data_IF_332990197512
#
_entry.id   IF_332990197512
#
_cell.length_a   1.000
_cell.length_b   1.000
_cell.length_c   1.000
_cell.angle_alpha   90.00
_cell.angle_beta   90.00
_cell.angle_gamma   90.00
#
_symmetry.space_group_name_H-M   'P 1'
#
loop_
_entity.id
_entity.type
_entity.pdbx_description
1 polymer ?
#
# COMPACT_ATOMS: atom_id res chain seq x y z
N UNK A 1 -4.42 12.04 7.72
CA UNK A 1 -4.91 12.24 6.63
C UNK A 1 -4.06 13.41 5.74
N UNK A 2 -3.14 12.71 5.25
CA UNK A 2 -2.06 13.87 4.86
C UNK A 2 -2.30 14.01 3.23
N UNK A 3 -1.86 15.28 2.74
CA UNK A 3 -1.92 15.30 1.31
C UNK A 3 -1.01 14.60 0.24
N UNK A 4 -1.22 13.94 -0.70
CA UNK A 4 0.05 13.07 -1.23
C UNK A 4 -0.23 13.72 -2.60
N UNK A 5 0.79 13.34 -3.30
CA UNK A 5 1.63 13.82 -4.95
C UNK A 5 0.61 12.72 -5.75
N UNK A 6 0.10 13.44 -7.01
CA UNK A 6 -0.23 12.28 -7.78
C UNK A 6 0.50 11.13 -8.66
N UNK A 7 0.33 9.70 -8.33
CA UNK A 7 0.84 8.70 -9.26
C UNK A 7 -0.12 8.46 -9.71
N UNK A 8 0.14 8.09 -11.59
CA UNK A 8 -0.09 7.90 -12.97
C UNK A 8 -0.48 6.15 -12.52
N UNK A 9 -1.34 5.56 -12.69
CA UNK A 9 -2.08 4.32 -12.61
C UNK A 9 -2.16 3.66 -14.26
N UNK A 10 -0.46 4.10 -15.02
CA UNK A 10 -0.83 3.47 -16.26
C UNK A 10 -0.78 2.06 -16.33
N UNK A 11 -2.51 1.34 -16.04
CA UNK A 11 -2.10 -0.05 -16.75
C UNK A 11 -3.55 0.23 -18.03
N UNK A 12 -2.95 0.15 -19.41
CA UNK A 12 -3.75 0.54 -20.02
C UNK A 12 -3.97 -0.64 -20.57
N UNK A 13 -5.73 -1.28 -20.43
CA UNK A 13 -6.35 -2.42 -20.45
C UNK A 13 -6.48 -2.44 -22.02
N UNK A 14 -5.77 -3.72 -22.46
CA UNK A 14 -5.82 -3.54 -24.05
C UNK A 14 -7.34 -4.17 -24.49
N UNK A 15 -8.53 -3.38 -24.65
CA UNK A 15 -9.21 -3.34 -25.23
C UNK A 15 -9.53 -4.10 -26.60
N UNK A 16 -10.07 -5.16 -26.61
CA UNK A 16 -9.97 -5.54 -27.90
C UNK A 16 -11.39 -5.68 -28.47
N UNK A 17 -11.71 -5.44 -30.12
CA UNK A 17 -12.48 -4.83 -30.12
C UNK A 17 -13.87 -4.77 -29.72
N UNK A 18 -14.59 -3.83 -29.94
CA UNK A 18 -16.33 -4.00 -29.22
C UNK A 18 -17.03 -5.02 -30.14
N UNK A 19 -17.27 -6.18 -29.47
CA UNK A 19 -18.25 -6.75 -30.06
C UNK A 19 -19.42 -6.46 -29.63
N UNK A 20 -20.16 -6.34 -30.24
CA UNK A 20 -21.89 -5.15 -29.87
C UNK A 20 -22.48 -6.26 -28.78
N UNK A 21 -22.91 -5.50 -27.53
CA UNK A 21 -23.77 -5.90 -26.91
C UNK A 21 -24.48 -7.08 -26.79
N UNK A 22 -25.15 -6.40 -27.94
CA UNK A 22 -26.60 -7.78 -28.14
C UNK A 22 -26.44 -8.58 -29.16
N UNK A 23 -24.70 -8.61 -29.88
CA UNK A 23 -24.10 -9.70 -30.43
C UNK A 23 -24.13 -11.20 -29.02
N UNK A 24 -23.46 -10.20 -28.39
CA UNK A 24 -22.51 -10.98 -26.61
C UNK A 24 -24.01 -11.65 -25.66
N UNK A 25 -24.91 -10.94 -25.97
CA UNK A 25 -26.16 -11.75 -25.12
C UNK A 25 -26.92 -12.55 -26.32
N UNK A 26 -26.95 -12.29 -27.34
CA UNK A 26 -27.40 -13.73 -27.88
C UNK A 26 -26.31 -14.61 -27.90
N UNK A 27 -25.07 -14.34 -27.92
CA UNK A 27 -24.25 -15.80 -27.95
C UNK A 27 -24.63 -16.15 -26.38
N UNK A 28 -24.81 -15.77 -25.72
CA UNK A 28 -24.93 -16.17 -24.30
C UNK A 28 -26.66 -17.12 -24.26
N UNK A 29 -27.14 -16.45 -24.56
CA UNK A 29 -28.55 -17.43 -25.27
C UNK A 29 -28.27 -18.60 -25.81
N UNK A 30 -28.00 -18.37 -26.68
CA UNK A 30 -27.73 -19.44 -27.33
C UNK A 30 -26.36 -20.62 -26.67
N UNK A 31 -25.47 -20.01 -26.28
CA UNK A 31 -24.47 -21.30 -25.78
C UNK A 31 -25.65 -21.68 -24.16
N UNK A 32 -26.27 -20.84 -23.60
CA UNK A 32 -27.35 -21.56 -22.13
C UNK A 32 -28.38 -22.84 -22.91
N UNK A 33 -28.74 -22.46 -24.48
CA UNK A 33 -29.95 -23.38 -24.81
C UNK A 33 -28.99 -24.86 -24.80
N UNK A 34 -27.89 -24.15 -25.65
CA UNK A 34 -27.16 -25.93 -25.69
C UNK A 34 -26.88 -26.54 -24.74
N UNK A 35 -25.40 -25.45 -23.54
CA UNK A 35 -25.06 -26.20 -22.61
C UNK A 35 -25.85 -26.57 -21.57
N UNK A 36 -26.63 -25.73 -21.30
CA UNK A 36 -27.47 -25.33 -19.93
C UNK A 36 -27.05 -24.23 -19.26
N UNK A 37 -27.10 -23.20 -18.32
CA UNK A 37 -26.84 -22.70 -17.39
C UNK A 37 -25.78 -22.25 -16.75
N UNK A 38 -24.57 -23.38 -16.82
CA UNK A 38 -23.33 -23.45 -16.32
C UNK A 38 -22.64 -24.39 -17.27
N UNK A 39 -22.76 -24.29 -18.62
CA UNK A 39 -22.05 -24.53 -19.42
C UNK A 39 -20.70 -23.56 -19.24
N UNK A 40 -19.37 -24.56 -19.49
CA UNK A 40 -18.17 -24.13 -19.53
C UNK A 40 -17.79 -22.66 -20.59
N UNK A 41 -18.58 -23.47 -21.59
CA UNK A 41 -18.07 -22.53 -22.85
C UNK A 41 -19.09 -20.85 -22.65
N UNK A 42 -19.86 -20.52 -21.53
CA UNK A 42 -20.21 -19.21 -21.44
C UNK A 42 -19.02 -18.25 -20.09
N UNK A 43 -18.06 -18.96 -20.14
CA UNK A 43 -17.34 -18.00 -19.03
C UNK A 43 -16.61 -17.27 -20.09
N UNK A 44 -16.44 -17.15 -21.21
CA UNK A 44 -15.66 -16.08 -21.98
C UNK A 44 -16.68 -15.29 -22.43
N UNK A 45 -17.43 -15.53 -23.04
CA UNK A 45 -18.42 -14.63 -23.59
C UNK A 45 -18.85 -13.33 -21.79
N UNK A 46 -18.93 -14.12 -20.73
CA UNK A 46 -19.29 -13.23 -19.59
C UNK A 46 -18.89 -12.69 -19.35
N UNK A 47 -17.45 -13.32 -19.19
CA UNK A 47 -16.11 -12.16 -18.80
C UNK A 47 -15.62 -11.36 -19.76
N UNK A 48 -15.90 -11.24 -21.12
CA UNK A 48 -16.11 -9.92 -21.86
C UNK A 48 -17.29 -9.04 -22.12
N UNK A 49 -18.43 -9.58 -21.37
CA UNK A 49 -19.55 -8.78 -21.30
C UNK A 49 -19.56 -7.66 -19.90
N UNK A 50 -18.50 -8.64 -18.82
CA UNK A 50 -18.35 -7.74 -17.80
C UNK A 50 -17.35 -6.67 -18.45
N UNK A 51 -16.56 -7.01 -19.09
CA UNK A 51 -15.33 -6.05 -19.36
C UNK A 51 -15.84 -4.57 -20.10
N UNK A 52 -16.86 -4.81 -21.27
CA UNK A 52 -17.32 -3.89 -21.81
C UNK A 52 -18.35 -2.63 -20.97
N UNK A 53 -19.08 -4.03 -20.33
CA UNK A 53 -19.75 -2.96 -19.03
C UNK A 53 -19.24 -2.27 -18.17
N UNK A 54 -18.27 -2.70 -17.73
CA UNK A 54 -17.24 -2.03 -17.01
C UNK A 54 -16.07 -0.49 -17.91
N UNK A 55 -16.04 -0.93 -19.09
CA UNK A 55 -15.83 -0.19 -19.62
C UNK A 55 -16.30 1.24 -19.87
N UNK A 56 -17.96 1.32 -20.17
CA UNK A 56 -18.50 2.58 -20.13
C UNK A 56 -19.29 2.86 -18.76
N UNK A 57 -18.37 2.37 -17.61
CA UNK A 57 -18.52 2.96 -16.23
C UNK A 57 -20.07 2.09 -15.80
N UNK A 58 -20.85 1.46 -16.14
CA UNK A 58 -21.75 0.50 -16.14
C UNK A 58 -21.17 -0.81 -14.63
N UNK A 59 -19.98 -0.40 -13.54
CA UNK A 59 -19.86 -1.00 -12.69
C UNK A 59 -20.51 -2.22 -12.17
N UNK A 60 -22.04 -1.94 -11.59
CA UNK A 60 -22.90 -2.45 -11.24
C UNK A 60 -23.28 -3.41 -12.28
N UNK A 61 -23.39 -3.36 -13.11
CA UNK A 61 -23.63 -4.59 -14.01
C UNK A 61 -22.55 -5.47 -14.72
N UNK A 62 -21.45 -4.85 -14.83
CA UNK A 62 -20.45 -5.88 -15.04
C UNK A 62 -20.09 -6.68 -13.74
N UNK A 63 -19.63 -5.87 -12.44
CA UNK A 63 -19.92 -6.81 -11.48
C UNK A 63 -20.66 -8.56 -11.31
N UNK A 64 -22.14 -8.32 -11.82
CA UNK A 64 -23.34 -8.85 -11.97
C UNK A 64 -22.66 -9.91 -13.35
N UNK A 65 -21.75 -10.04 -14.29
CA UNK A 65 -21.63 -10.41 -15.52
C UNK A 65 -20.60 -11.05 -15.05
N UNK A 66 -19.16 -10.80 -14.02
CA UNK A 66 -18.37 -11.41 -13.72
C UNK A 66 -18.81 -12.38 -12.37
N UNK A 67 -19.50 -11.96 -11.53
CA UNK A 67 -19.97 -13.09 -10.89
C UNK A 67 -20.23 -14.33 -11.27
N UNK A 68 -21.10 -14.45 -12.26
CA UNK A 68 -21.36 -15.07 -13.35
C UNK A 68 -20.85 -16.27 -13.76
N UNK A 69 -19.89 -15.36 -14.56
CA UNK A 69 -18.47 -16.03 -14.84
C UNK A 69 -17.83 -16.82 -14.17
N UNK A 70 -17.40 -16.13 -13.02
CA UNK A 70 -16.68 -17.06 -12.04
C UNK A 70 -17.72 -18.15 -11.22
N UNK A 71 -19.23 -17.68 -10.97
CA UNK A 71 -19.82 -19.06 -10.61
C UNK A 71 -19.81 -20.31 -11.73
N UNK A 72 -19.67 -20.34 -13.05
CA UNK A 72 -19.49 -21.52 -14.00
C UNK A 72 -17.88 -22.06 -13.71
N UNK A 73 -17.12 -20.82 -13.27
CA UNK A 73 -15.86 -21.24 -13.61
C UNK A 73 -15.80 -22.30 -12.24
N UNK A 74 -16.34 -21.68 -10.96
CA UNK A 74 -16.45 -22.75 -9.66
C UNK A 74 -16.88 -24.20 -9.91
N UNK A 75 -18.34 -24.42 -10.56
CA UNK A 75 -18.80 -25.27 -10.77
C UNK A 75 -18.04 -26.18 -11.45
N UNK A 76 -17.22 -26.10 -12.65
CA UNK A 76 -16.35 -26.32 -13.65
C UNK A 76 -15.32 -27.14 -13.15
N UNK A 77 -14.34 -26.24 -12.62
CA UNK A 77 -13.00 -26.17 -12.24
C UNK A 77 -12.87 -26.30 -10.36
N UNK A 78 -13.80 -26.29 -9.72
CA UNK A 78 -13.81 -26.10 -8.46
C UNK A 78 -13.46 -24.87 -8.20
N UNK A 79 -13.69 -25.13 -6.77
CA UNK A 79 -13.43 -23.27 -5.58
C UNK A 79 -12.06 -22.39 -5.49
N UNK A 80 -10.90 -23.39 -6.25
CA UNK A 80 -9.88 -22.97 -5.92
C UNK A 80 -8.96 -22.93 -7.63
N UNK A 81 -9.77 -23.04 -8.52
CA UNK A 81 -9.10 -23.22 -10.16
C UNK A 81 -8.48 -21.58 -10.43
N UNK A 82 -7.23 -21.97 -10.54
CA UNK A 82 -6.57 -20.56 -11.35
C UNK A 82 -7.44 -19.68 -12.41
N UNK A 83 -8.09 -20.74 -13.04
CA UNK A 83 -8.71 -20.17 -14.09
C UNK A 83 -10.30 -18.96 -13.60
N UNK A 84 -10.23 -19.00 -12.63
CA UNK A 84 -10.65 -17.99 -11.88
C UNK A 84 -9.99 -16.49 -11.67
N UNK A 85 -8.70 -16.80 -12.04
CA UNK A 85 -7.98 -15.87 -12.28
C UNK A 85 -8.11 -14.34 -12.53
N UNK A 86 -8.60 -13.97 -13.76
CA UNK A 86 -8.93 -13.02 -14.15
C UNK A 86 -9.81 -12.25 -14.17
N UNK A 87 -11.29 -13.51 -14.68
CA UNK A 87 -12.47 -12.49 -14.05
C UNK A 87 -12.10 -12.19 -12.32
N UNK A 88 -11.54 -12.91 -11.03
CA UNK A 88 -11.75 -12.38 -9.74
C UNK A 88 -10.78 -10.81 -9.56
N UNK A 89 -9.90 -10.41 -10.83
CA UNK A 89 -9.44 -9.27 -10.48
C UNK A 89 -10.15 -8.23 -11.37
N UNK A 90 -11.07 -8.89 -12.52
CA UNK A 90 -11.99 -7.76 -13.42
C UNK A 90 -12.88 -7.48 -11.76
N UNK A 91 -13.52 -8.34 -11.60
CA UNK A 91 -14.29 -8.21 -10.21
C UNK A 91 -13.98 -6.88 -8.92
N UNK A 92 -12.37 -7.10 -8.71
CA UNK A 92 -11.96 -6.26 -7.68
C UNK A 92 -12.09 -5.12 -8.27
N UNK A 93 -11.42 -4.82 -9.40
CA UNK A 93 -11.74 -3.51 -9.99
C UNK A 93 -13.33 -2.69 -9.67
N UNK A 94 -14.13 -3.43 -10.59
CA UNK A 94 -15.33 -3.24 -10.29
C UNK A 94 -16.14 -3.17 -9.19
N UNK A 95 -15.79 -3.58 -8.00
CA UNK A 95 -15.96 -3.44 -6.72
C UNK A 95 -15.42 -2.10 -5.87
N UNK A 96 -14.06 -1.95 -6.64
CA UNK A 96 -13.24 -0.41 -6.34
C UNK A 96 -14.19 0.86 -6.86
N UNK A 97 -14.26 0.05 -7.99
CA UNK A 97 -15.25 1.36 -8.77
C UNK A 97 -16.33 1.73 -8.29
N UNK A 98 -17.31 0.76 -7.43
CA UNK A 98 -18.51 1.31 -6.78
C UNK A 98 -18.19 1.64 -5.68
N UNK A 99 -17.06 1.49 -4.77
CA UNK A 99 -16.90 2.33 -3.48
C UNK A 99 -17.34 1.20 -2.27
N UNK A 100 -17.40 -0.20 -2.87
CA UNK A 100 -18.48 -1.04 -2.08
C UNK A 100 -16.99 -1.86 -1.09
N UNK A 101 -16.16 -0.84 -0.78
CA UNK A 101 -15.47 -1.39 0.48
C UNK A 101 -15.64 -2.72 1.48
N UNK A 102 -16.74 -2.99 2.15
CA UNK A 102 -16.59 -4.04 2.69
C UNK A 102 -16.82 -5.12 1.45
N UNK A 103 -17.56 -5.24 0.74
CA UNK A 103 -17.77 -6.22 -0.23
C UNK A 103 -16.10 -6.76 -0.61
N UNK A 104 -15.85 -5.89 -1.03
CA UNK A 104 -14.51 -5.85 -1.70
C UNK A 104 -13.05 -6.20 -0.41
N UNK A 105 -13.51 -6.06 0.63
CA UNK A 105 -12.63 -6.79 1.16
C UNK A 105 -12.40 -7.96 1.94
N UNK A 106 -13.86 -8.59 1.65
CA UNK A 106 -14.09 -10.28 1.48
C UNK A 106 -13.88 -11.08 0.41
N UNK A 107 -13.66 -10.20 -0.85
CA UNK A 107 -12.76 -10.87 -2.17
C UNK A 107 -11.87 -10.68 -2.12
N UNK A 108 -10.98 -10.00 -1.36
CA UNK A 108 -9.40 -9.90 -1.39
C UNK A 108 -8.65 -10.85 -0.23
N UNK A 109 -10.02 -11.37 0.69
CA UNK A 109 -9.85 -12.87 1.30
C UNK A 109 -9.82 -14.04 0.41
N UNK A 110 -10.93 -13.66 -0.24
CA UNK A 110 -10.86 -14.98 -1.65
C UNK A 110 -9.87 -15.09 -2.59
N UNK A 111 -9.40 -14.38 -2.70
CA UNK A 111 -8.57 -13.62 -3.64
C UNK A 111 -6.73 -15.03 -3.13
N UNK A 112 -6.53 -14.03 -1.61
CA UNK A 112 -5.83 -14.36 -1.40
C UNK A 112 -5.77 -16.21 -1.03
N UNK A 113 -6.48 -16.91 -0.59
CA UNK A 113 -7.47 -18.06 -0.87
C UNK A 113 -7.10 -19.10 -2.12
N UNK A 114 -7.45 -18.45 -2.66
CA UNK A 114 -7.10 -19.17 -4.75
C UNK A 114 -5.43 -19.12 -4.56
N UNK A 115 -4.66 -18.53 -4.15
CA UNK A 115 -3.39 -18.15 -4.18
C UNK A 115 -3.02 -19.13 -3.26
N UNK A 116 -3.22 -20.05 -2.44
CA UNK A 116 -2.65 -20.55 -1.55
C UNK A 116 -2.49 -20.03 -0.22
N UNK A 117 -3.10 -18.92 0.54
CA UNK A 117 -2.97 -18.16 1.42
C UNK A 117 -1.56 -17.79 2.05
N UNK A 118 -0.70 -17.61 0.99
CA UNK A 118 0.87 -17.40 1.43
C UNK A 118 1.50 -18.24 1.95
N UNK A 119 0.87 -19.79 1.80
CA UNK A 119 1.78 -21.01 1.89
C UNK A 119 2.53 -21.74 0.80
N UNK A 120 3.66 -22.18 0.94
CA UNK A 120 4.54 -22.81 -0.03
C UNK A 120 3.94 -24.37 -0.96
N UNK A 121 4.16 -24.01 -2.16
CA UNK A 121 5.45 -23.82 -2.66
C UNK A 121 5.61 -22.07 -3.44
N UNK A 122 6.42 -21.81 -3.26
CA UNK A 122 6.23 -20.02 -3.50
C UNK A 122 6.08 -19.98 -5.04
N UNK A 123 6.11 -19.75 -5.59
CA UNK A 123 5.78 -18.60 -7.39
C UNK A 123 5.22 -17.22 -7.07
N UNK A 124 6.08 -16.86 -8.38
CA UNK A 124 5.92 -15.84 -8.71
C UNK A 124 4.48 -15.41 -8.66
N UNK A 125 3.67 -15.94 -9.11
CA UNK A 125 2.33 -15.98 -9.00
C UNK A 125 1.40 -15.61 -7.67
N UNK A 126 1.94 -16.52 -6.62
CA UNK A 126 1.43 -16.64 -5.56
C UNK A 126 2.39 -15.76 -4.12
N UNK A 127 3.41 -15.43 -5.18
CA UNK A 127 3.94 -14.06 -3.93
C UNK A 127 3.32 -12.80 -4.30
N UNK A 128 3.05 -12.83 -5.81
CA UNK A 128 2.29 -11.34 -6.21
C UNK A 128 1.36 -11.43 -5.39
N UNK A 129 0.51 -12.17 -5.54
CA UNK A 129 -1.15 -12.49 -5.03
C UNK A 129 -0.70 -11.75 -3.21
N UNK A 130 0.59 -12.35 -2.64
CA UNK A 130 0.14 -12.38 -1.45
C UNK A 130 0.83 -10.94 -1.43
N UNK A 131 1.63 -9.76 -2.21
CA UNK A 131 1.52 -8.82 -1.77
C UNK A 131 0.67 -7.97 -2.15
N UNK A 132 -0.40 -8.30 -3.35
CA UNK A 132 -1.39 -7.53 -3.41
C UNK A 132 -2.35 -7.47 -1.89
N UNK A 133 -2.60 -8.91 -1.80
CA UNK A 133 -3.36 -8.62 -0.39
C UNK A 133 -3.10 -7.93 0.38
N UNK A 134 -1.76 -7.92 1.12
CA UNK A 134 -0.84 -6.99 1.87
C UNK A 134 -0.97 -5.78 1.99
N UNK A 135 -0.96 -5.44 0.90
CA UNK A 135 -1.59 -4.12 -0.13
C UNK A 135 -2.62 -3.68 0.61
N UNK A 136 -3.92 -4.52 0.01
CA UNK A 136 -5.14 -3.86 0.41
C UNK A 136 -5.62 -4.46 1.67
N UNK A 137 -4.65 -5.01 2.42
CA UNK A 137 -5.36 -4.72 4.37
C UNK A 137 -4.55 -3.47 4.75
N UNK A 138 -3.40 -2.86 4.07
CA UNK A 138 -3.10 -1.80 4.78
C UNK A 138 -4.12 -0.60 4.15
N UNK A 139 -4.58 -0.34 3.13
CA UNK A 139 -5.38 0.44 2.50
C UNK A 139 -6.94 0.01 3.40
N UNK A 140 -7.30 -1.13 3.94
CA UNK A 140 -8.47 -1.66 4.31
C UNK A 140 -8.10 -0.97 6.26
N UNK A 141 -6.81 -1.15 6.63
CA UNK A 141 -6.71 -0.41 8.08
C UNK A 141 -7.26 0.83 7.64
N UNK A 142 -6.20 1.80 6.57
CA UNK A 142 -6.45 3.44 6.65
C UNK A 142 -8.02 4.08 6.15
N UNK A 143 -9.16 2.51 5.53
CA UNK A 143 -10.52 2.96 5.59
C UNK A 143 -11.09 2.49 6.79
N UNK A 144 -10.82 2.22 7.86
CA UNK A 144 -10.81 1.74 9.09
C UNK A 144 -12.34 0.55 8.76
N UNK A 145 -12.07 -0.66 7.99
CA UNK A 145 -12.68 -1.18 7.56
C UNK A 145 -13.12 -2.55 8.98
N UNK A 146 -12.71 -2.39 9.88
CA UNK A 146 -13.07 -2.89 10.90
C UNK A 146 -11.34 -3.71 11.24
N UNK A 147 -11.75 -4.67 12.42
CA UNK A 147 -10.37 -5.48 12.96
C UNK A 147 -9.51 -5.06 13.83
N UNK A 148 -8.70 -3.48 13.72
CA UNK A 148 -8.24 -3.02 14.26
C UNK A 148 -7.76 -3.32 15.77
N UNK A 149 -7.29 -3.92 16.76
CA UNK A 149 -5.67 -4.00 16.26
C UNK A 149 -5.18 -5.19 15.46
N UNK A 150 -5.86 -6.17 15.56
CA UNK A 150 -5.47 -7.48 15.22
C UNK A 150 -5.24 -7.33 13.41
N UNK A 151 -5.59 -6.55 12.93
CA UNK A 151 -5.82 -6.85 11.44
C UNK A 151 -4.36 -6.84 11.07
N UNK A 152 -3.64 -5.30 11.74
CA UNK A 152 -2.17 -4.89 11.37
C UNK A 152 -1.51 -5.93 11.85
N UNK A 153 -1.53 -6.77 13.23
CA UNK A 153 -0.76 -7.99 13.93
C UNK A 153 -0.58 -9.10 13.13
N UNK A 154 -1.74 -9.04 12.31
CA UNK A 154 -1.94 -10.50 11.56
C UNK A 154 -1.41 -10.21 9.91
N UNK A 155 -1.22 -8.93 9.50
CA UNK A 155 -0.76 -8.49 8.79
C UNK A 155 0.70 -8.06 8.63
N UNK A 156 1.66 -7.98 9.91
CA UNK A 156 3.01 -7.84 10.17
C UNK A 156 3.31 -9.32 10.20
N UNK A 157 2.68 -10.41 10.75
CA UNK A 157 3.23 -11.60 11.12
C UNK A 157 3.17 -12.72 9.68
N UNK A 158 2.24 -12.35 8.66
CA UNK A 158 1.89 -13.10 7.84
C UNK A 158 3.17 -12.41 6.55
N UNK A 159 3.50 -11.23 6.56
CA UNK A 159 4.35 -10.61 5.85
C UNK A 159 6.03 -11.24 6.04
N UNK A 160 6.00 -11.03 8.12
CA UNK A 160 6.96 -11.74 8.05
C UNK A 160 7.43 -12.74 8.59
N UNK A 161 7.04 -13.93 8.30
CA UNK A 161 6.58 -14.88 7.73
C UNK A 161 7.24 -15.26 5.86
N UNK A 162 6.45 -14.92 5.24
CA UNK A 162 6.37 -15.02 3.50
C UNK A 162 8.10 -14.20 3.81
N UNK A 163 8.59 -12.93 4.14
CA UNK A 163 9.70 -12.38 4.09
C UNK A 163 11.09 -13.51 4.84
N UNK A 164 10.62 -14.10 5.90
CA UNK A 164 11.59 -14.92 6.43
C UNK A 164 11.78 -15.76 5.52
N UNK A 165 11.06 -16.73 4.91
CA UNK A 165 11.14 -17.58 3.96
C UNK A 165 11.60 -18.01 2.87
N UNK A 166 11.13 -16.36 2.23
CA UNK A 166 12.02 -15.97 1.15
C UNK A 166 13.55 -15.76 1.12
N UNK A 167 13.58 -14.92 2.62
CA UNK A 167 15.02 -14.87 2.92
C UNK A 167 16.40 -15.57 3.09
N UNK A 168 15.69 -17.00 3.28
CA UNK A 168 16.18 -18.27 4.09
C UNK A 168 16.27 -18.50 2.63
N UNK A 169 15.41 -18.86 1.79
CA UNK A 169 15.75 -19.60 0.16
C UNK A 169 16.61 -19.03 -0.69
N UNK A 170 17.93 -19.59 -0.80
CA UNK A 170 19.31 -19.25 -1.51
C UNK A 170 19.09 -18.98 -3.19
N UNK A 171 17.79 -19.97 -3.41
CA UNK A 171 17.20 -19.82 -5.11
C UNK A 171 15.99 -18.90 -5.12
N UNK A 172 15.12 -18.13 -4.06
CA UNK A 172 14.69 -17.52 -4.31
C UNK A 172 14.91 -15.87 -4.90
N UNK A 173 14.52 -15.58 -6.13
CA UNK A 173 15.12 -14.33 -6.79
C UNK A 173 14.93 -13.08 -5.72
N UNK A 174 16.27 -11.80 -5.78
CA UNK A 174 16.11 -10.89 -4.89
C UNK A 174 15.04 -9.97 -5.00
N UNK A 175 14.00 -10.28 -6.46
CA UNK A 175 13.13 -8.63 -6.70
C UNK A 175 12.01 -9.63 -5.46
N UNK A 176 11.64 -11.15 -4.84
CA UNK A 176 10.67 -11.31 -3.90
C UNK A 176 10.80 -11.18 -2.65
N UNK A 177 12.64 -10.83 -2.38
CA UNK A 177 13.33 -10.68 -1.20
C UNK A 177 12.26 -9.07 -0.96
N UNK A 178 12.70 -8.49 -1.85
CA UNK A 178 13.00 -6.90 -2.00
C UNK A 178 11.51 -6.55 -1.74
N UNK A 179 10.45 -6.97 -2.44
CA UNK A 179 9.19 -6.63 -2.67
C UNK A 179 8.29 -7.17 -0.97
N UNK A 180 8.68 -8.00 -0.70
CA UNK A 180 7.80 -8.31 0.79
C UNK A 180 8.90 -7.70 1.53
N UNK A 181 9.99 -7.46 1.60
CA UNK A 181 11.13 -6.09 2.81
C UNK A 181 10.27 -4.83 2.86
N UNK A 182 10.22 -4.70 1.24
CA UNK A 182 9.40 -2.95 1.07
C UNK A 182 8.31 -3.03 1.75
N UNK A 183 7.58 -4.42 1.52
CA UNK A 183 5.45 -4.75 2.00
C UNK A 183 5.75 -4.05 3.69
N UNK A 184 6.93 -5.02 4.06
CA UNK A 184 7.19 -5.49 5.65
C UNK A 184 7.36 -3.54 6.63
N UNK A 185 8.09 -3.13 5.69
CA UNK A 185 8.36 -1.24 6.04
C UNK A 185 7.75 -0.49 5.99
N UNK A 186 6.46 -0.86 5.16
CA UNK A 186 5.02 -0.23 5.02
C UNK A 186 4.52 -0.55 6.53
N UNK A 187 4.18 -2.19 6.72
CA UNK A 187 3.25 -2.23 7.51
C UNK A 187 4.15 -1.64 9.24
N UNK A 188 5.42 -1.88 9.51
CA UNK A 188 6.30 -1.09 10.77
C UNK A 188 5.67 0.65 10.40
N UNK A 189 5.60 1.18 9.29
CA UNK A 189 5.46 2.97 9.45
C UNK A 189 4.09 2.73 10.09
N UNK A 190 2.94 1.85 9.48
CA UNK A 190 1.37 1.94 9.81
C UNK A 190 1.48 1.75 11.43
N UNK A 191 2.35 0.52 12.02
CA UNK A 191 2.40 0.63 13.51
C UNK A 191 2.96 1.70 14.09
N UNK A 192 3.39 2.28 13.46
CA UNK A 192 4.05 3.69 14.31
C UNK A 192 3.16 4.84 14.43
N UNK A 193 2.53 4.95 12.96
CA UNK A 193 1.90 6.26 12.95
C UNK A 193 0.02 6.31 13.15
N UNK A 194 -0.11 5.07 12.92
CA UNK A 194 -1.63 4.93 12.97
C UNK A 194 -2.20 4.09 14.14
N UNK A 195 -1.62 3.37 14.49
CA UNK A 195 -1.90 2.59 16.00
C UNK A 195 -1.56 3.15 17.57
N UNK A 196 -0.14 3.92 17.13
CA UNK A 196 0.96 4.67 18.62
C UNK A 196 -0.14 5.54 19.67
N UNK A 197 -1.08 6.64 18.87
CA UNK A 197 -2.17 7.35 19.26
C UNK A 197 -3.44 6.60 20.02
N UNK A 198 -3.62 5.52 19.59
CA UNK A 198 -4.36 4.68 19.80
C UNK A 198 -4.31 3.84 20.86
N UNK A 199 -2.93 3.11 20.65
CA UNK A 199 -2.86 2.29 21.97
C UNK A 199 -2.57 3.42 23.01
N UNK A 200 -1.52 4.34 23.52
CA UNK A 200 -1.71 4.98 24.28
C UNK A 200 -3.06 5.42 24.92
N UNK A 201 -3.69 6.02 23.89
CA UNK A 201 -5.15 6.40 24.59
C UNK A 201 -5.87 5.64 25.21
N UNK A 202 -5.90 4.04 25.19
CA UNK A 202 -6.40 3.10 25.78
C UNK A 202 -5.33 2.78 26.83
N UNK A 203 -3.98 2.60 26.99
CA UNK A 203 -2.78 3.05 28.46
C UNK A 203 -3.40 3.46 29.31
N UNK A 204 -3.69 4.88 28.92
CA UNK A 204 -4.24 6.24 29.93
C UNK A 204 -5.79 5.55 30.42
N UNK A 205 -6.81 4.80 29.50
CA UNK A 205 -8.08 4.63 30.25
C UNK A 205 -7.93 3.40 31.37
N UNK A 206 -7.52 2.17 30.33
CA UNK A 206 -7.30 0.82 31.73
C UNK A 206 -6.63 1.60 33.19
N UNK A 207 -5.83 2.89 33.43
CA UNK A 207 -5.82 3.34 34.36
C UNK A 207 -6.75 3.89 35.60
N UNK A 208 -8.15 4.27 35.12
CA UNK A 208 -8.94 4.74 35.39
C UNK A 208 -10.13 3.54 35.75
N UNK A 209 -10.20 2.21 35.23
CA UNK A 209 -11.20 1.19 35.40
C UNK A 209 -10.41 0.04 36.10
N UNK A 210 -10.19 -0.06 37.47
CA UNK A 210 -10.32 -1.17 38.51
C UNK A 210 -11.40 -1.66 39.08
N UNK A 211 -12.44 -1.67 38.03
CA UNK A 211 -13.94 -2.63 38.72
C UNK A 211 -14.52 -2.89 37.38
N UNK A 212 -14.10 -4.93 37.55
CA UNK A 212 -15.31 -5.32 37.41
C UNK A 212 -16.20 -5.82 36.12
N UNK A 213 -14.97 -5.84 34.59
CA UNK A 213 -16.04 -6.37 33.18
C UNK A 213 -14.80 -7.09 32.80
N UNK A 214 -14.81 -8.12 31.83
CA UNK A 214 -14.07 -8.62 31.08
C UNK A 214 -13.16 -8.05 29.97
N UNK A 215 -11.87 -8.33 30.04
CA UNK A 215 -10.82 -8.00 28.85
C UNK A 215 -9.86 -8.83 28.53
N UNK A 216 -9.79 -10.28 28.44
CA UNK A 216 -8.45 -10.91 28.03
C UNK A 216 -8.04 -10.61 26.61
N UNK A 217 -8.78 -11.02 25.54
CA UNK A 217 -8.39 -10.68 23.91
C UNK A 217 -8.25 -9.43 23.47
N UNK A 218 -8.85 -8.50 24.26
CA UNK A 218 -8.25 -7.26 24.08
C UNK A 218 -7.32 -6.87 24.80
N UNK A 219 -6.90 -7.08 25.64
CA UNK A 219 -5.56 -7.06 26.46
C UNK A 219 -4.60 -7.93 25.95
N UNK A 220 -4.95 -8.84 25.19
CA UNK A 220 -3.74 -9.87 24.56
C UNK A 220 -3.19 -9.01 23.30
N UNK A 221 -4.43 -8.49 22.37
CA UNK A 221 -3.63 -7.94 21.20
C UNK A 221 -3.14 -6.79 21.80
N UNK A 222 -4.19 -5.23 22.52
CA UNK A 222 -3.15 -4.93 22.67
C UNK A 222 -1.81 -4.75 23.48
N UNK A 223 -1.34 -5.65 24.77
CA UNK A 223 0.26 -6.20 25.02
C UNK A 223 0.84 -6.44 23.55
N UNK A 224 0.21 -7.26 22.62
CA UNK A 224 1.15 -7.94 21.56
C UNK A 224 1.72 -6.39 20.26
N UNK A 225 0.77 -5.53 20.83
CA UNK A 225 0.92 -4.60 20.13
C UNK A 225 1.87 -3.37 20.38
N UNK A 226 1.91 -3.45 21.74
CA UNK A 226 2.69 -2.31 22.45
C UNK A 226 4.16 -3.31 22.78
N UNK A 227 4.33 -4.23 22.35
CA UNK A 227 5.55 -4.97 22.30
C UNK A 227 5.93 -4.97 20.90
N UNK A 228 5.01 -4.66 19.76
CA UNK A 228 5.07 -4.62 18.67
C UNK A 228 5.86 -3.40 18.25
N UNK A 229 5.25 -1.92 18.61
CA UNK A 229 5.83 -0.77 18.71
C UNK A 229 6.93 -0.53 19.47
N UNK A 230 7.16 -1.44 20.44
CA UNK A 230 8.76 -1.44 21.02
C UNK A 230 9.67 -1.76 20.21
N UNK A 231 9.55 -3.07 19.20
CA UNK A 231 10.54 -3.51 18.88
C UNK A 231 10.56 -3.45 17.24
N UNK A 232 9.58 -2.49 16.69
CA UNK A 232 9.42 -2.01 15.40
C UNK A 232 10.93 -1.36 14.54
N UNK A 233 11.28 -0.25 15.32
CA UNK A 233 12.86 0.50 15.39
C UNK A 233 13.68 -0.65 14.47
N UNK A 234 13.79 -1.60 15.80
CA UNK A 234 14.77 -2.67 15.29
C UNK A 234 14.18 -3.82 14.43
N UNK A 235 13.64 -4.16 13.98
CA UNK A 235 13.43 -4.58 13.20
C UNK A 235 12.89 -4.36 12.09
N UNK A 236 12.64 -2.85 11.46
CA UNK A 236 12.85 -2.85 10.18
C UNK A 236 14.46 -2.12 9.54
N UNK A 237 15.20 -1.86 10.42
CA UNK A 237 16.39 -2.13 10.51
C UNK A 237 17.02 -3.19 9.88
N UNK A 238 17.13 -4.27 10.68
CA UNK A 238 17.14 -5.85 10.68
C UNK A 238 16.34 -6.27 9.05
N UNK A 239 15.52 -5.60 8.47
CA UNK A 239 15.15 -6.22 7.31
C UNK A 239 15.93 -4.94 6.16
N UNK A 240 16.00 -4.07 6.54
CA UNK A 240 16.79 -3.54 5.38
C UNK A 240 18.46 -3.81 5.32
N UNK A 241 19.11 -4.19 6.38
CA UNK A 241 20.13 -5.00 6.23
C UNK A 241 20.60 -6.13 5.79
N UNK A 242 18.90 -6.49 6.03
CA UNK A 242 19.86 -8.24 5.41
C UNK A 242 18.91 -8.27 3.82
N UNK A 243 18.67 -7.06 3.87
CA UNK A 243 18.33 -7.23 2.38
C UNK A 243 19.34 -6.45 1.86
N UNK A 244 20.21 -5.70 1.99
CA UNK A 244 21.28 -5.25 1.91
C UNK A 244 22.73 -6.09 1.31
N UNK A 245 22.62 -7.39 2.46
CA UNK A 245 23.52 -8.57 2.14
C UNK A 245 22.77 -9.54 1.11
N UNK A 246 21.73 -9.36 1.38
CA UNK A 246 21.18 -10.17 -0.66
C UNK A 246 21.84 -9.57 -1.90
N UNK A 247 21.61 -7.80 -2.20
CA UNK A 247 21.65 -7.14 -3.15
C UNK A 247 22.94 -7.36 -3.61
N UNK A 248 24.31 -8.29 -2.84
CA UNK A 248 25.16 -8.09 -4.06
C UNK A 248 25.89 -7.17 -4.17
N UNK A 249 26.60 -7.05 -5.17
CA UNK A 249 27.62 -5.53 -5.31
C UNK A 249 26.96 -4.51 -6.19
N UNK A 250 25.57 -4.42 -6.47
CA UNK A 250 25.28 -3.82 -6.99
C UNK A 250 25.05 -2.32 -5.83
N UNK A 251 25.56 -1.48 -6.31
CA UNK A 251 26.11 0.11 -5.80
C UNK A 251 25.13 0.89 -6.11
N UNK A 252 24.16 1.05 -6.64
CA UNK A 252 22.65 2.03 -6.83
C UNK A 252 22.02 0.97 -6.01
N UNK A 253 21.55 -0.12 -5.79
CA UNK A 253 20.32 -1.02 -5.06
C UNK A 253 20.78 -0.25 -3.55
N UNK A 254 22.20 -0.85 -3.33
CA UNK A 254 22.90 -0.54 -2.05
C UNK A 254 22.64 1.10 -1.46
N UNK A 255 22.51 2.11 -2.44
CA UNK A 255 22.31 3.13 -2.02
C UNK A 255 20.91 3.60 -1.67
N UNK A 256 19.52 2.57 -2.74
CA UNK A 256 18.43 2.65 -2.57
C UNK A 256 18.10 2.27 -1.04
N UNK A 257 18.86 1.09 -0.75
CA UNK A 257 18.52 0.31 0.62
C UNK A 257 19.15 1.89 1.86
N UNK A 258 20.35 2.15 1.82
CA UNK A 258 20.92 3.15 2.78
C UNK A 258 19.68 4.38 2.71
N UNK A 259 19.07 5.10 1.61
CA UNK A 259 18.08 5.69 1.37
C UNK A 259 17.13 5.33 2.20
N UNK A 260 16.56 4.44 1.99
CA UNK A 260 15.17 3.24 3.15
C UNK A 260 15.95 3.19 4.38
N UNK A 261 16.84 2.92 4.63
CA UNK A 261 17.46 2.57 5.89
C UNK A 261 17.48 4.53 7.08
N UNK A 262 18.00 5.00 5.82
CA UNK A 262 18.25 6.34 6.68
C UNK A 262 16.78 7.21 7.10
N UNK A 263 15.77 6.34 5.93
CA UNK A 263 14.54 7.51 5.82
C UNK A 263 13.98 6.61 7.56
N UNK A 264 14.00 5.56 7.63
CA UNK A 264 13.38 4.43 8.65
C UNK A 264 14.24 5.44 10.04
N UNK A 265 15.44 5.35 10.08
CA UNK A 265 16.63 5.90 11.44
C UNK A 265 15.79 7.70 11.59
N UNK A 266 15.69 8.36 10.19
CA UNK A 266 15.25 9.41 10.38
C UNK A 266 13.70 9.80 11.39
N UNK A 267 12.49 8.93 10.80
CA UNK A 267 11.43 8.62 11.53
C UNK A 267 11.07 8.43 12.73
N UNK A 268 12.43 7.24 13.13
CA UNK A 268 12.11 6.28 14.50
C UNK A 268 12.97 7.15 15.22
N UNK A 269 13.27 8.75 14.56
CA UNK A 269 14.05 9.75 15.89
C UNK A 269 16.06 9.45 16.02
N UNK A 270 16.20 8.76 15.44
CA UNK A 270 17.86 8.18 15.24
C UNK A 270 18.41 9.29 14.54
N UNK A 271 18.95 10.54 14.60
CA UNK A 271 19.46 11.11 13.67
C UNK A 271 20.85 10.99 13.13
N UNK A 272 22.02 10.54 14.01
CA UNK A 272 23.28 10.00 14.05
C UNK A 272 23.12 9.06 12.16
N UNK A 273 22.20 8.23 13.08
CA UNK A 273 22.40 6.63 12.07
C UNK A 273 21.51 6.96 10.89
N UNK A 274 20.34 8.13 10.54
CA UNK A 274 19.99 8.54 9.48
C UNK A 274 20.94 9.31 8.95
N UNK A 275 21.80 10.42 9.35
CA UNK A 275 23.06 10.84 8.43
C UNK A 275 24.01 10.29 8.01
N UNK A 276 24.65 9.12 8.45
CA UNK A 276 25.45 7.95 8.06
C UNK A 276 24.88 7.23 7.50
N UNK A 277 23.50 6.93 6.85
CA UNK A 277 23.14 6.20 5.78
C UNK A 277 22.71 7.08 4.55
N UNK A 278 22.63 8.48 4.80
CA UNK A 278 22.42 9.48 4.30
C UNK A 278 23.78 9.46 3.37
N UNK A 279 24.85 9.92 3.76
CA UNK A 279 26.37 9.82 3.43
C UNK A 279 26.69 8.55 2.76
N UNK A 280 26.24 7.42 3.21
CA UNK A 280 26.50 6.18 2.33
C UNK A 280 25.80 6.32 1.03
N UNK A 281 24.59 6.88 1.05
CA UNK A 281 23.90 7.12 -0.22
C UNK A 281 24.85 7.83 -1.60
N UNK A 282 25.33 9.15 -1.04
CA UNK A 282 25.73 10.21 -1.46
C UNK A 282 27.51 9.38 -2.22
N UNK A 283 27.96 9.02 -1.22
CA UNK A 283 29.31 7.91 -1.25
C UNK A 283 28.93 7.34 -2.84
N UNK A 284 27.98 5.68 -3.02
CA UNK A 284 27.50 5.17 -3.33
C UNK A 284 27.05 5.35 -4.73
N UNK A 285 26.34 6.55 -4.56
CA UNK A 285 25.49 7.40 -6.01
C UNK A 285 26.51 8.15 -6.69
N UNK A 286 27.91 9.05 -5.93
CA UNK A 286 29.07 9.55 -6.59
C UNK A 286 29.80 8.44 -7.49
N UNK A 287 30.02 7.79 -6.84
CA UNK A 287 31.27 6.14 -7.24
C UNK A 287 30.92 5.53 -8.43
N UNK A 288 29.41 5.47 -8.45
CA UNK A 288 28.45 4.78 -9.25
C UNK A 288 28.55 5.63 -10.42
N UNK A 289 28.70 7.54 -10.54
CA UNK A 289 28.53 8.55 -11.19
C UNK A 289 27.47 9.02 -11.21
N UNK A 290 26.35 8.59 -10.59
CA UNK A 290 24.68 8.65 -10.26
C UNK A 290 24.13 10.37 -10.61
N UNK A 291 24.70 10.82 -10.76
CA UNK A 291 24.68 12.62 -9.69
C UNK A 291 23.29 13.26 -10.36
N UNK A 292 22.21 12.86 -10.99
CA UNK A 292 21.14 12.98 -11.55
C UNK A 292 20.02 12.45 -10.60
N UNK A 293 20.40 10.75 -10.26
CA UNK A 293 20.01 10.17 -9.48
C UNK A 293 20.43 10.69 -7.73
N UNK A 294 21.02 10.94 -7.28
CA UNK A 294 21.46 11.62 -6.11
C UNK A 294 20.88 13.22 -5.85
N UNK A 295 20.74 14.41 -6.83
CA UNK A 295 20.16 15.26 -6.88
C UNK A 295 18.93 14.71 -6.78
N UNK A 296 18.02 13.94 -7.57
CA UNK A 296 16.62 13.12 -7.05
C UNK A 296 16.21 12.69 -5.96
N UNK A 297 17.19 11.98 -5.32
CA UNK A 297 16.61 11.49 -4.15
C UNK A 297 16.99 12.30 -3.01
N UNK A 298 17.70 13.44 -2.81
CA UNK A 298 19.01 14.01 -1.69
C UNK A 298 18.70 15.44 -1.82
N UNK A 299 18.24 16.07 -3.44
CA UNK A 299 18.13 17.18 -3.26
C UNK A 299 16.82 18.35 -3.22
N UNK A 300 16.05 17.49 -2.95
CA UNK A 300 14.84 18.41 -1.89
C UNK A 300 14.26 17.75 -0.78
N UNK A 301 13.56 18.57 -0.28
CA UNK A 301 12.69 17.36 0.65
C UNK A 301 11.86 16.81 0.47
N UNK A 302 11.69 15.49 0.95
CA UNK A 302 10.60 14.40 0.89
C UNK A 302 9.78 14.48 1.73
N UNK A 303 8.16 14.38 1.99
CA UNK A 303 7.70 13.88 3.23
C UNK A 303 7.88 12.19 3.31
N UNK A 304 7.65 11.96 4.95
CA UNK A 304 8.50 10.78 4.90
C UNK A 304 6.91 10.17 5.92
N UNK A 305 6.75 8.71 5.94
CA UNK A 305 7.63 7.83 4.89
C UNK A 305 7.51 8.51 3.40
N UNK A 306 8.64 8.07 2.60
CA UNK A 306 8.83 8.42 1.55
C UNK A 306 8.27 6.76 0.55
N UNK A 307 7.70 5.95 1.43
CA UNK A 307 7.29 4.39 0.26
C UNK A 307 5.93 4.70 0.58
N UNK A 308 5.31 5.16 0.08
CA UNK A 308 4.07 5.07 -0.04
C UNK A 308 2.74 4.30 0.92
N UNK A 309 3.37 4.20 2.07
CA UNK A 309 2.66 2.98 3.40
C UNK A 309 1.60 4.29 3.69
N UNK A 310 1.08 5.25 3.41
CA UNK A 310 0.08 5.68 3.99
C UNK A 310 -1.17 6.31 2.77
N UNK A 311 -0.98 5.91 1.41
CA UNK A 311 -1.64 5.97 -0.12
C UNK A 311 -2.92 5.49 1.21
N UNK A 312 -4.03 6.47 0.47
CA UNK A 312 -5.28 6.22 0.66
C UNK A 312 -5.87 6.48 -0.92
N UNK A 313 -6.43 5.03 -1.18
CA UNK A 313 -7.50 5.33 -2.67
C UNK A 313 -8.71 6.34 -2.75
N UNK A 314 -8.49 7.55 -3.05
CA UNK A 314 -9.64 8.45 -3.13
C UNK A 314 -9.65 8.51 -4.82
N UNK A 315 -10.67 9.04 -5.30
CA UNK A 315 -10.66 9.13 -6.43
C UNK A 315 -10.69 10.77 -6.96
N UNK A 316 -9.87 11.14 -7.80
CA UNK A 316 -9.13 12.68 -8.42
C UNK A 316 -10.02 13.74 -8.03
N UNK A 317 -11.20 13.25 -8.77
CA UNK A 317 -12.25 14.71 -9.40
C UNK A 317 -12.72 15.46 -8.46
N UNK A 318 -12.54 14.89 -7.24
CA UNK A 318 -13.40 16.24 -5.77
C UNK A 318 -12.06 16.46 -4.91
N UNK A 319 -11.10 16.62 -5.99
CA UNK A 319 -9.74 17.41 -4.66
C UNK A 319 -9.39 18.33 -4.65
N UNK A 320 -9.56 19.30 -3.61
CA UNK A 320 -8.88 20.67 -3.54
C UNK A 320 -7.50 21.05 -3.84
N UNK A 321 -6.69 21.56 -4.70
CA UNK A 321 -5.71 21.97 -4.85
C UNK A 321 -5.51 23.39 -4.16
N UNK A 322 -4.33 22.98 -3.44
CA UNK A 322 -3.67 24.51 -2.83
C UNK A 322 -1.90 24.26 -2.88
N UNK A 323 -1.81 25.48 -2.95
CA UNK A 323 0.13 25.58 -3.13
C UNK A 323 0.06 26.43 -1.80
N UNK A 324 1.12 25.24 -1.38
CA UNK A 324 1.57 25.91 0.46
C UNK A 324 3.25 26.24 -0.24
N UNK A 325 3.68 27.00 0.58
CA UNK A 325 5.12 27.44 0.63
C UNK A 325 5.90 27.60 2.25
N UNK A 326 6.53 26.71 2.59
CA UNK A 326 7.36 26.76 3.54
C UNK A 326 8.68 25.89 3.90
N UNK A 327 9.70 26.19 5.23
CA UNK A 327 10.43 25.78 5.42
C UNK A 327 10.97 24.72 6.07
N UNK A 328 11.60 23.93 5.42
CA UNK A 328 12.11 22.76 5.84
C UNK A 328 13.54 22.66 6.83
N UNK A 329 13.15 22.73 7.87
CA UNK A 329 14.76 22.70 8.92
C UNK A 329 15.51 21.37 8.24
N UNK A 330 16.92 21.42 8.48
CA UNK A 330 17.57 20.48 9.03
C UNK A 330 17.28 19.03 9.90
N UNK A 331 16.91 19.20 10.67
CA UNK A 331 16.02 17.79 11.01
C UNK A 331 14.71 17.61 10.50
N UNK A 332 14.41 18.11 9.58
CA UNK A 332 12.64 17.36 8.80
C UNK A 332 11.81 18.55 9.03
N UNK A 333 12.10 19.60 10.18
CA UNK A 333 10.48 20.06 10.65
C UNK A 333 10.15 20.94 9.86
N UNK A 334 8.99 21.02 9.68
CA UNK A 334 8.32 22.26 9.07
C UNK A 334 7.82 23.84 9.86
N UNK A 335 8.80 24.57 8.96
CA UNK A 335 8.45 26.23 9.81
C UNK A 335 7.05 26.89 8.64
N UNK A 336 7.30 28.48 9.00
CA UNK A 336 6.87 28.92 8.43
C UNK A 336 5.58 29.07 7.17
N UNK A 337 4.75 28.43 7.24
CA UNK A 337 3.76 27.54 6.18
C UNK A 337 2.53 28.85 5.86
N UNK A 338 2.60 29.22 5.11
CA UNK A 338 1.64 29.76 4.05
C UNK A 338 1.13 28.82 3.17
N UNK A 339 -0.38 29.23 2.64
CA UNK A 339 -1.21 28.27 2.00
C UNK A 339 -2.01 29.20 1.38
N UNK A 340 -1.94 29.22 -0.06
CA UNK A 340 -2.69 29.65 -1.21
C UNK A 340 -4.03 28.82 -0.96
N UNK A 341 -5.21 28.72 -1.15
CA UNK A 341 -6.56 28.44 -1.83
C UNK A 341 -7.18 29.56 -2.11
N UNK A 342 -8.46 28.89 -3.21
CA UNK A 342 -9.58 29.32 -3.41
C UNK A 342 -10.51 29.78 -2.29
N UNK A 343 -11.05 31.15 -2.46
CA UNK A 343 -11.37 31.80 -1.29
C UNK A 343 -12.76 31.53 -0.42
N UNK A 344 -12.88 30.10 -0.61
CA UNK A 344 -14.14 29.76 0.23
C UNK A 344 -14.14 28.15 1.17
N UNK A 345 -12.62 27.77 1.68
CA UNK A 345 -12.13 26.48 2.11
C UNK A 345 -11.78 27.22 3.43
N UNK A 346 -11.98 27.86 3.91
CA UNK A 346 -10.89 28.72 5.17
C UNK A 346 -10.46 27.54 6.09
N UNK A 347 -11.40 26.75 6.59
CA UNK A 347 -11.09 25.24 7.61
C UNK A 347 -10.48 24.49 7.23
N UNK A 348 -10.41 24.01 6.10
CA UNK A 348 -9.41 23.56 5.40
C UNK A 348 -8.32 23.59 5.36
N UNK A 349 -7.98 24.47 4.57
CA UNK A 349 -6.81 25.27 4.90
C UNK A 349 -5.62 24.97 6.83
N UNK A 350 -6.69 25.57 7.59
CA UNK A 350 -6.59 25.38 8.60
C UNK A 350 -5.84 24.08 9.21
N UNK A 351 -7.03 22.84 8.83
CA UNK A 351 -6.75 21.69 8.91
C UNK A 351 -5.06 21.30 8.02
N UNK A 352 -5.40 21.47 7.15
CA UNK A 352 -3.81 21.53 6.22
C UNK A 352 -2.83 21.54 6.73
N UNK A 353 -2.29 22.72 7.16
CA UNK A 353 -1.62 23.43 7.39
C UNK A 353 -1.26 23.22 9.26
N UNK A 354 -2.11 22.43 9.56
CA UNK A 354 -1.56 21.82 11.02
C UNK A 354 -1.12 20.28 10.48
N UNK A 355 -1.83 20.08 9.98
CA UNK A 355 -0.72 18.69 9.55
C UNK A 355 0.19 18.66 8.63
N UNK A 356 0.48 19.59 7.62
CA UNK A 356 1.86 19.89 6.69
C UNK A 356 2.77 20.36 8.06
N UNK A 357 2.60 21.26 9.06
CA UNK A 357 3.22 21.26 10.68
C UNK A 357 3.56 19.86 11.20
N UNK A 358 2.81 18.96 11.21
CA UNK A 358 3.06 17.36 11.35
C UNK A 358 3.62 16.73 10.88
N UNK A 359 4.23 16.76 9.53
CA UNK A 359 4.72 15.92 8.89
C UNK A 359 6.09 15.78 8.95
N UNK A 360 6.59 15.19 9.14
CA UNK A 360 8.47 14.54 9.23
C UNK A 360 9.03 14.71 7.61
N UNK A 361 9.72 15.83 7.30
CA UNK A 361 10.45 15.69 5.92
C UNK A 361 11.83 14.94 6.14
N UNK A 362 12.22 13.99 5.48
CA UNK A 362 13.17 14.22 4.86
C UNK A 362 14.38 15.23 4.47
N UNK A 363 15.25 16.35 4.73
CA UNK A 363 15.24 17.28 4.43
C UNK A 363 16.68 16.95 3.23
N UNK A 364 16.84 18.27 2.66
CA UNK A 364 17.78 18.18 1.42
C UNK A 364 19.34 17.89 2.30
N UNK A 365 19.85 16.87 1.45
CA UNK A 365 21.61 16.74 1.36
C UNK A 365 22.39 17.78 0.70
N UNK A 366 23.24 18.00 0.66
CA UNK A 366 24.36 18.98 0.04
C UNK A 366 25.63 18.20 0.87
N UNK A 367 26.81 17.99 -0.06
CA UNK A 367 28.28 17.73 0.73
C UNK A 367 27.87 17.13 1.75
N UNK A 368 26.76 16.26 2.05
CA UNK A 368 26.97 15.15 3.19
C UNK A 368 26.79 15.52 5.01
N UNK A 369 25.79 16.82 4.53
CA UNK A 369 24.98 17.02 5.21
C UNK A 369 24.00 17.79 5.16
N UNK A 370 22.62 18.18 5.79
CA UNK A 370 21.05 18.44 5.90
C UNK A 370 21.59 20.33 5.51
N UNK A 371 20.75 20.13 4.59
CA UNK A 371 20.01 21.62 4.63
C UNK A 371 19.12 22.04 4.89
N UNK A 372 18.82 23.48 5.47
CA UNK A 372 17.84 23.78 5.68
C UNK A 372 17.22 24.08 4.06
N UNK A 373 15.66 24.13 3.41
CA UNK A 373 15.10 24.55 2.65
C UNK A 373 13.72 25.31 2.60
N UNK A 374 12.92 26.03 1.14
CA UNK A 374 11.89 26.66 1.50
C UNK A 374 11.86 25.87 0.11
N UNK A 375 10.54 25.28 0.72
CA UNK A 375 9.79 24.53 -0.46
C UNK A 375 8.33 24.93 -0.95
N UNK A 376 8.40 25.13 -2.13
CA UNK A 376 6.70 25.26 -2.65
C UNK A 376 6.26 23.86 -3.56
N UNK A 377 5.32 23.88 -2.97
CA UNK A 377 4.72 22.21 -3.80
C UNK A 377 2.86 22.83 -3.69
N UNK A 378 1.95 22.34 -5.17
CA UNK A 378 0.85 21.96 -4.75
C UNK A 378 0.41 20.29 -4.10
N UNK A 379 -0.71 20.54 -3.60
CA UNK A 379 -1.25 19.55 -2.27
C UNK A 379 -2.48 19.40 -3.38
N UNK A 380 -2.99 18.20 -3.14
CA UNK A 380 -4.62 17.57 -3.12
C UNK A 380 -5.22 17.63 -1.32
N UNK A 381 -6.40 18.49 -1.42
CA UNK A 381 -6.65 18.08 -0.36
C UNK A 381 -7.87 17.14 -0.09
N UNK A 382 -7.48 16.14 0.21
CA UNK A 382 -8.59 14.90 1.03
C UNK A 382 -9.48 15.59 1.59
N UNK A 383 -11.04 15.35 1.00
CA UNK A 383 -12.22 16.00 2.21
C UNK A 383 -12.22 15.36 3.45
#
# INVERSE_FOLDING_TARGET
>A
MRAEPGVDSGVAAQSGPAIDRDKLQRLLEERELVGGPYADTLTEPLAQLGDQLFAVGDYPAAVIAYRRALHVLRINDGLYSERQVPVLRQLILAFRATQDWQTLDGRYEYFFRVYGRGQPPYTELRLRAALEYLRWQREAVQLKLGGEPRRLLDLVSLNGDLLKATMNDSQAPYAWKKGLAQSQMENLYLVMDVIEPLVRQAEFSNSRDIFGAQPLSADLDQQRMSGLLRTAPAKGRQIVQALQLAAGDDTVEIAALNLALGDWHHWTGNRYRAAEAYTRVEQNLREAGETALLKQWLGAPVALPANNAFVRPLPDEDLVRVNALFDVSRQGRVSNVRVEAPDDKSSSTSRFRRRLNATLFRPQWEGGEPVESRVEREYKLLP
#
